data_IF_387026186370
#
_entry.id   IF_387026186370
#
_cell.length_a   1.000
_cell.length_b   1.000
_cell.length_c   1.000
_cell.angle_alpha   90.00
_cell.angle_beta   90.00
_cell.angle_gamma   90.00
#
_symmetry.space_group_name_H-M   'P 1'
#
loop_
_entity.id
_entity.type
_entity.pdbx_description
1 polymer ?
#
# COMPACT_ATOMS: atom_id res chain seq x y z
N UNK A 1 -3.47 -7.24 15.08
CA UNK A 1 -2.21 -6.35 14.06
C UNK A 1 -1.86 -6.82 13.03
N UNK A 2 -2.63 -6.66 11.82
CA UNK A 2 -2.59 -7.56 10.77
C UNK A 2 -1.38 -7.15 9.96
N UNK A 3 -0.79 -8.30 9.64
CA UNK A 3 0.12 -8.10 8.64
C UNK A 3 -0.40 -8.80 7.33
N UNK A 4 -0.11 -7.49 6.48
CA UNK A 4 -0.64 -7.06 5.01
C UNK A 4 0.84 -7.79 4.42
N UNK A 5 0.52 -8.95 3.67
CA UNK A 5 1.38 -9.68 2.86
C UNK A 5 1.40 -9.22 1.50
N UNK A 6 2.18 -8.71 0.78
CA UNK A 6 2.43 -8.24 -0.57
C UNK A 6 1.90 -9.23 -1.59
N UNK A 7 0.59 -9.38 -1.83
CA UNK A 7 0.48 -10.20 -3.09
C UNK A 7 0.87 -9.72 -5.03
N UNK A 8 1.08 -10.82 -5.49
CA UNK A 8 1.81 -10.83 -6.64
C UNK A 8 0.26 -11.43 -7.35
N UNK A 9 0.04 -10.75 -7.90
CA UNK A 9 -0.79 -10.97 -8.87
C UNK A 9 -1.12 -10.95 -10.29
N UNK A 10 -0.32 -12.05 -11.36
CA UNK A 10 -0.92 -11.74 -12.70
C UNK A 10 -1.64 -11.97 -13.20
N UNK A 11 -2.30 -11.09 -14.03
CA UNK A 11 -3.93 -10.52 -14.23
C UNK A 11 -3.92 -11.78 -15.58
N UNK A 12 -4.63 -12.64 -15.67
CA UNK A 12 -5.39 -13.57 -16.33
C UNK A 12 -5.80 -15.20 -15.73
N UNK A 13 -5.84 -15.40 -14.38
CA UNK A 13 -6.57 -16.15 -13.92
C UNK A 13 -7.57 -16.18 -12.65
N UNK A 14 -8.53 -16.25 -12.43
CA UNK A 14 -9.42 -16.23 -11.06
C UNK A 14 -8.09 -16.58 -9.51
N UNK A 15 -7.96 -15.88 -9.00
CA UNK A 15 -6.92 -16.04 -7.91
C UNK A 15 -7.59 -16.07 -6.41
N UNK A 16 -8.67 -15.26 -6.32
CA UNK A 16 -9.21 -14.82 -5.34
C UNK A 16 -10.24 -16.18 -4.15
N UNK A 17 -10.17 -17.24 -4.95
CA UNK A 17 -10.61 -18.08 -4.18
C UNK A 17 -9.39 -19.71 -3.90
N UNK A 18 -8.52 -19.36 -4.48
CA UNK A 18 -7.29 -20.16 -3.73
C UNK A 18 -6.38 -19.68 -2.97
N UNK A 19 -6.11 -18.18 -2.74
CA UNK A 19 -4.99 -17.65 -1.77
C UNK A 19 -5.80 -17.47 -0.17
N UNK A 20 -7.52 -17.38 -0.28
CA UNK A 20 -7.95 -17.40 0.83
C UNK A 20 -7.37 -19.13 2.11
N UNK A 21 -7.47 -20.43 1.52
CA UNK A 21 -7.11 -21.63 1.70
C UNK A 21 -5.24 -21.93 1.77
N UNK A 22 -4.73 -20.86 0.94
CA UNK A 22 -2.98 -21.08 1.64
C UNK A 22 -2.46 -20.01 2.72
N UNK A 23 -3.33 -19.21 3.53
CA UNK A 23 -2.66 -18.41 4.44
C UNK A 23 -3.77 -17.47 5.74
N UNK A 24 -5.10 -18.26 5.43
CA UNK A 24 -6.18 -17.81 6.50
C UNK A 24 -6.11 -16.37 6.75
N UNK A 25 -5.71 -15.90 5.39
CA UNK A 25 -5.82 -13.81 5.25
C UNK A 25 -7.05 -13.66 5.15
N UNK A 26 -7.80 -12.29 6.09
CA UNK A 26 -8.85 -11.83 5.44
C UNK A 26 -8.65 -10.71 4.80
N UNK A 27 -8.04 -10.05 4.65
CA UNK A 27 -7.39 -9.34 3.34
C UNK A 27 -6.90 -9.77 2.28
N UNK A 28 -7.13 -8.64 1.56
CA UNK A 28 -6.48 -8.60 -0.22
C UNK A 28 -5.66 -7.20 -0.59
N UNK A 29 -4.20 -7.60 -0.92
CA UNK A 29 -3.54 -6.70 -1.27
C UNK A 29 -3.18 -6.83 -2.93
N UNK A 30 -3.58 -5.83 -3.50
CA UNK A 30 -3.58 -5.97 -5.33
C UNK A 30 -2.50 -4.87 -5.54
N UNK A 31 -1.07 -5.58 -5.54
CA UNK A 31 -0.25 -5.14 -6.50
C UNK A 31 -0.20 -4.58 -8.09
N UNK A 32 0.46 -3.99 -8.17
CA UNK A 32 0.76 -3.48 -9.46
C UNK A 32 0.03 -3.06 -10.32
N UNK A 33 -1.21 -1.75 -9.42
CA UNK A 33 -2.30 -1.54 -9.87
C UNK A 33 -1.93 -0.10 -10.82
N UNK A 34 -2.59 0.28 -12.11
CA UNK A 34 -1.98 1.85 -12.45
C UNK A 34 -3.49 2.85 -11.82
N UNK A 35 -2.57 3.44 -12.00
CA UNK A 35 -2.81 5.21 -11.16
C UNK A 35 -3.97 5.67 -12.48
N UNK A 36 -4.00 5.17 -13.75
CA UNK A 36 -5.06 5.80 -14.71
C UNK A 36 -6.47 6.07 -14.39
N UNK A 37 -7.01 6.66 -14.75
CA UNK A 37 -8.51 7.65 -14.64
C UNK A 37 -9.20 6.53 -15.22
N UNK A 38 -8.96 5.99 -16.84
CA UNK A 38 -9.20 5.40 -17.65
C UNK A 38 -9.77 3.65 -16.94
N UNK A 39 -9.07 3.44 -16.19
CA UNK A 39 -8.89 2.48 -15.71
C UNK A 39 -9.52 1.89 -14.23
N UNK A 40 -10.04 3.16 -13.71
CA UNK A 40 -10.79 3.20 -12.26
C UNK A 40 -12.38 2.11 -12.38
N UNK A 41 -12.73 1.53 -13.51
CA UNK A 41 -13.62 1.25 -13.34
C UNK A 41 -13.56 -0.19 -13.17
N UNK A 42 -12.39 -0.49 -13.98
CA UNK A 42 -12.20 -2.35 -13.63
C UNK A 42 -11.22 -2.48 -12.40
N UNK A 43 -10.84 -1.35 -11.86
CA UNK A 43 -10.42 -1.42 -10.24
C UNK A 43 -11.54 -1.47 -9.76
N UNK A 44 -13.05 -1.22 -9.79
CA UNK A 44 -14.18 -1.23 -8.65
C UNK A 44 -14.83 -2.42 -9.24
N UNK A 45 -14.81 -3.07 -10.06
CA UNK A 45 -14.84 -4.49 -10.67
C UNK A 45 -14.47 -5.31 -9.55
N UNK A 46 -13.24 -5.56 -9.99
CA UNK A 46 -12.05 -6.03 -9.01
C UNK A 46 -12.53 -6.00 -7.18
N UNK A 47 -12.58 -5.32 -6.96
CA UNK A 47 -12.71 -4.63 -5.53
C UNK A 47 -13.40 -5.40 -5.00
N UNK A 48 -15.03 -5.10 -5.67
CA UNK A 48 -15.96 -5.71 -5.10
C UNK A 48 -15.74 -7.67 -5.76
N UNK A 49 -15.37 -7.52 -6.25
CA UNK A 49 -15.32 -9.19 -6.74
C UNK A 49 -14.45 -9.94 -5.32
N UNK A 50 -13.60 -9.28 -5.31
CA UNK A 50 -12.10 -9.86 -4.08
C UNK A 50 -13.08 -9.73 -2.39
N UNK A 51 -14.27 -8.64 -2.71
CA UNK A 51 -14.99 -8.56 -1.14
C UNK A 51 -16.23 -9.59 -1.55
N UNK A 52 -16.54 -9.79 -2.62
CA UNK A 52 -17.64 -11.08 -2.94
C UNK A 52 -17.26 -12.26 -2.00
N UNK A 53 -15.97 -12.68 -2.25
CA UNK A 53 -15.37 -13.53 -1.86
C UNK A 53 -14.26 -13.38 -0.64
N UNK A 54 -15.35 -12.66 0.62
CA UNK A 54 -15.33 -12.74 1.82
C UNK A 54 -13.77 -11.75 2.04
N UNK A 55 -13.05 -10.85 1.44
CA UNK A 55 -12.14 -9.97 1.83
C UNK A 55 -12.90 -8.61 2.61
N UNK A 56 -12.43 -8.84 4.15
CA UNK A 56 -12.94 -7.89 4.38
C UNK A 56 -11.83 -6.50 4.85
N UNK A 57 -10.76 -6.55 3.87
CA UNK A 57 -9.97 -5.31 3.84
C UNK A 57 -9.07 -5.52 2.29
N UNK A 58 -9.05 -4.37 1.66
CA UNK A 58 -8.44 -4.32 0.40
C UNK A 58 -7.63 -3.57 0.29
N UNK A 59 -6.42 -3.35 -0.13
CA UNK A 59 -5.38 -2.52 -0.33
C UNK A 59 -4.93 -2.88 -2.15
N UNK A 60 -5.26 -1.17 -2.47
CA UNK A 60 -4.34 -1.27 -4.02
C UNK A 60 -2.94 -0.25 -3.81
N UNK A 61 -2.26 -1.21 -4.38
CA UNK A 61 -0.96 -0.61 -4.60
C UNK A 61 -0.71 -0.20 -6.12
N UNK A 62 -0.94 1.04 -6.53
CA UNK A 62 -0.31 2.03 -7.83
C UNK A 62 1.08 2.33 -7.21
N UNK A 63 1.65 2.28 -6.00
CA UNK A 63 3.14 3.44 -6.09
C UNK A 63 3.15 4.41 -6.01
N UNK A 64 2.07 5.02 -6.73
CA UNK A 64 2.08 6.60 -7.08
C UNK A 64 1.10 7.29 -6.58
N UNK A 65 0.42 8.24 -6.90
CA UNK A 65 -0.95 8.95 -6.31
C UNK A 65 -1.89 8.73 -7.45
N UNK A 66 -2.85 8.26 -7.50
CA UNK A 66 -3.39 7.94 -8.73
C UNK A 66 -4.35 8.87 -9.00
N UNK A 67 -5.43 8.80 -9.92
CA UNK A 67 -6.57 9.60 -10.31
C UNK A 67 -7.36 9.53 -9.27
N UNK A 68 -7.97 10.94 -8.47
CA UNK A 68 -8.73 11.10 -6.69
C UNK A 68 -9.65 9.73 -6.89
N UNK A 69 -10.51 9.21 -7.89
CA UNK A 69 -11.51 8.25 -7.65
C UNK A 69 -10.85 7.46 -7.10
N UNK A 70 -9.66 6.62 -6.98
CA UNK A 70 -8.92 5.55 -6.55
C UNK A 70 -9.33 5.14 -4.86
N UNK A 71 -9.24 6.44 -4.37
CA UNK A 71 -9.23 6.73 -2.60
C UNK A 71 -10.55 6.52 -2.29
N UNK A 72 -11.68 6.13 -2.89
CA UNK A 72 -13.04 5.31 -2.70
C UNK A 72 -13.44 4.18 -3.17
N UNK A 73 -12.72 3.70 -3.93
CA UNK A 73 -12.20 2.25 -3.94
C UNK A 73 -12.28 0.89 -3.19
N UNK A 74 -10.92 1.49 -2.68
CA UNK A 74 -10.48 0.24 -1.36
C UNK A 74 -10.51 1.16 -0.21
N UNK A 75 -9.92 -0.39 0.87
CA UNK A 75 -9.60 0.29 2.11
C UNK A 75 -8.23 1.78 2.59
N UNK A 76 -7.68 0.85 1.66
CA UNK A 76 -6.06 1.92 1.81
C UNK A 76 -5.56 1.75 -0.08
N UNK A 77 -4.77 2.92 0.17
CA UNK A 77 -4.19 3.27 -1.59
C UNK A 77 -2.72 3.34 -1.05
N UNK A 78 -1.68 2.52 -1.74
CA UNK A 78 -0.68 2.96 -1.31
C UNK A 78 -0.26 4.20 -2.30
N UNK A 79 -0.07 5.27 -2.20
CA UNK A 79 0.94 6.27 -2.55
C UNK A 79 1.92 6.73 -3.07
N UNK A 80 2.79 6.23 -2.17
CA UNK A 80 3.93 6.11 -2.93
C UNK A 80 4.91 4.62 -2.34
N UNK A 81 5.48 4.15 -3.48
CA UNK A 81 6.51 3.19 -3.37
C UNK A 81 7.66 3.45 -3.63
N UNK A 82 8.67 3.61 -2.96
CA UNK A 82 10.47 4.49 -3.15
C UNK A 82 11.32 4.23 -2.43
N UNK A 83 12.72 4.78 -2.58
CA UNK A 83 13.65 4.60 -1.55
C UNK A 83 13.43 6.13 -1.01
N UNK A 84 13.68 5.95 0.14
CA UNK A 84 14.29 6.79 1.69
C UNK A 84 14.66 7.99 0.41
N UNK A 85 15.54 8.22 0.30
CA UNK A 85 16.22 9.08 -0.59
C UNK A 85 15.75 10.19 -2.00
N UNK A 86 14.58 9.43 -2.64
CA UNK A 86 13.58 10.10 -3.42
C UNK A 86 12.02 10.44 -2.37
N UNK A 87 11.73 9.87 -1.27
CA UNK A 87 10.64 10.27 -0.77
C UNK A 87 11.48 11.00 0.04
N UNK A 88 12.64 11.54 0.61
CA UNK A 88 12.76 12.86 0.87
C UNK A 88 13.37 14.05 0.04
N UNK A 89 13.89 13.98 -1.25
CA UNK A 89 13.76 14.84 -2.59
C UNK A 89 12.87 15.22 -3.36
N UNK A 90 12.25 14.19 -3.26
CA UNK A 90 11.15 14.29 -4.41
C UNK A 90 9.29 13.72 -4.61
N UNK A 91 9.32 13.42 -3.19
CA UNK A 91 8.08 13.31 -2.83
C UNK A 91 6.78 14.71 -3.26
N UNK A 92 5.87 14.38 -3.89
CA UNK A 92 4.69 15.44 -4.02
C UNK A 92 3.46 14.52 -3.47
N UNK A 93 2.75 15.36 -2.86
CA UNK A 93 1.26 15.74 -2.34
C UNK A 93 0.26 16.50 -3.63
N UNK A 94 -0.65 15.52 -3.83
CA UNK A 94 -1.31 16.35 -4.94
C UNK A 94 -2.73 16.79 -3.88
N UNK A 95 -3.54 18.37 -4.36
CA UNK A 95 -4.17 18.54 -3.46
C UNK A 95 -5.44 18.17 -2.98
N UNK A 96 -5.86 17.13 -4.11
CA UNK A 96 -6.82 16.40 -4.28
C UNK A 96 -7.09 15.34 -2.39
N UNK A 97 -5.56 14.46 -2.57
CA UNK A 97 -5.78 13.93 -1.15
C UNK A 97 -6.02 14.35 -0.03
N UNK A 98 -6.61 16.08 -0.10
CA UNK A 98 -6.37 16.81 1.09
C UNK A 98 -7.99 16.38 1.93
N UNK A 99 -8.96 16.17 0.69
CA UNK A 99 -10.16 15.91 0.53
C UNK A 99 -10.53 14.22 1.04
N UNK A 100 -9.52 13.33 1.74
CA UNK A 100 -9.86 12.19 2.31
C UNK A 100 -8.98 12.08 3.51
N UNK A 101 -9.40 11.20 4.47
CA UNK A 101 -8.57 11.37 5.53
C UNK A 101 -7.51 10.24 5.26
N UNK A 102 -5.95 10.57 6.23
CA UNK A 102 -5.06 9.84 6.33
C UNK A 102 -4.95 8.26 6.41
N UNK A 103 -5.81 8.17 6.93
CA UNK A 103 -6.36 6.63 7.10
C UNK A 103 -6.49 6.10 5.29
N UNK A 104 -6.76 6.22 4.42
CA UNK A 104 -6.53 5.94 2.98
C UNK A 104 -5.52 5.65 2.11
N UNK A 105 -4.54 6.59 3.02
CA UNK A 105 -3.41 6.14 2.32
C UNK A 105 -2.07 6.03 2.99
N UNK A 106 -1.33 4.98 2.46
CA UNK A 106 -0.33 4.01 2.37
C UNK A 106 1.38 4.86 1.60
N UNK A 107 2.19 4.71 2.69
CA UNK A 107 3.34 5.18 1.95
C UNK A 107 4.45 3.71 2.16
N UNK A 108 4.84 3.00 1.38
CA UNK A 108 6.20 1.73 1.43
C UNK A 108 7.07 2.66 0.76
N UNK A 109 7.80 2.68 2.22
CA UNK A 109 9.14 3.32 1.85
C UNK A 109 11.03 2.39 2.01
N UNK A 110 11.33 1.97 1.28
CA UNK A 110 12.65 1.39 1.51
C UNK A 110 13.80 2.04 1.13
N UNK A 111 14.91 0.98 1.76
CA UNK A 111 16.88 1.72 1.90
C UNK A 111 16.61 3.17 3.14
N UNK A 112 15.28 2.82 3.80
CA UNK A 112 15.35 3.67 5.12
C UNK A 112 16.71 3.10 5.98
N UNK A 113 17.55 4.37 6.72
CA UNK A 113 18.68 3.84 7.51
C UNK A 113 18.02 3.36 8.88
N UNK A 114 18.57 2.44 9.46
CA UNK A 114 17.64 1.80 10.73
C UNK A 114 17.42 3.35 11.60
N UNK A 115 18.08 4.12 11.64
CA UNK A 115 18.24 5.00 12.71
C UNK A 115 17.27 6.11 12.24
N UNK A 116 17.03 6.26 11.24
CA UNK A 116 15.42 6.90 10.73
C UNK A 116 14.70 6.15 10.61
N UNK A 117 14.68 5.12 11.06
CA UNK A 117 12.87 4.44 11.16
C UNK A 117 11.64 5.52 11.84
N UNK A 118 12.18 5.58 12.64
CA UNK A 118 11.19 6.89 13.61
C UNK A 118 10.50 8.08 12.62
N UNK A 119 11.93 8.66 12.07
CA UNK A 119 11.54 9.20 11.10
C UNK A 119 10.95 9.78 10.12
N UNK A 120 10.79 8.23 9.12
CA UNK A 120 10.44 8.05 8.36
C UNK A 120 8.99 7.85 8.60
N UNK A 121 8.19 6.98 9.68
CA UNK A 121 6.96 7.28 10.01
C UNK A 121 6.16 8.33 10.53
N UNK A 122 6.55 9.27 10.98
CA UNK A 122 6.62 11.04 11.08
C UNK A 122 6.32 11.34 9.83
N UNK A 123 7.39 11.46 9.05
CA UNK A 123 7.43 12.58 7.59
C UNK A 123 6.25 11.38 6.48
N UNK A 124 5.21 10.38 6.54
CA UNK A 124 4.70 9.79 6.27
C UNK A 124 3.23 10.41 6.88
N UNK A 125 2.78 10.91 8.00
CA UNK A 125 1.89 11.24 8.75
C UNK A 125 2.04 12.78 8.10
N UNK A 126 3.20 13.61 8.47
CA UNK A 126 3.06 14.93 7.61
C UNK A 126 2.59 14.69 6.45
N UNK A 127 2.95 13.77 5.63
CA UNK A 127 2.23 14.16 4.17
C UNK A 127 1.48 13.30 4.23
N UNK A 128 0.58 13.37 4.99
CA UNK A 128 -0.88 12.85 4.42
C UNK A 128 -0.89 11.23 4.77
N UNK A 129 -0.31 10.67 4.94
CA UNK A 129 -0.42 8.91 4.90
C UNK A 129 -0.52 8.82 6.31
N UNK A 130 -0.89 7.85 7.00
CA UNK A 130 -1.49 7.80 8.34
C UNK A 130 -1.17 5.86 8.78
N UNK A 131 -0.55 5.51 7.31
CA UNK A 131 -0.41 4.00 7.48
C UNK A 131 1.34 4.24 6.50
N UNK A 132 2.50 3.40 7.38
CA UNK A 132 3.61 3.32 6.85
C UNK A 132 4.36 2.19 6.72
N UNK A 133 5.08 1.53 5.76
CA UNK A 133 5.93 0.36 5.96
C UNK A 133 7.33 1.21 5.29
N UNK A 134 7.87 1.95 6.61
CA UNK A 134 9.18 1.65 6.29
C UNK A 134 10.83 0.80 6.60
N UNK A 135 11.37 0.08 5.89
CA UNK A 135 12.07 -0.85 5.71
C UNK A 135 13.41 -0.39 5.68
N UNK A 136 14.69 -1.20 6.05
CA UNK A 136 15.66 -0.91 5.74
C UNK A 136 16.29 -1.73 4.81
N UNK A 137 15.76 -2.54 4.21
CA UNK A 137 15.90 -3.46 2.88
C UNK A 137 16.26 -2.88 1.82
N UNK A 138 17.29 -3.24 0.77
CA UNK A 138 17.45 -2.46 -0.55
C UNK A 138 16.95 -3.66 -1.72
N UNK A 139 16.97 -2.96 -2.87
CA UNK A 139 16.16 -3.60 -4.35
C UNK A 139 17.20 -4.99 -4.28
N UNK A 140 15.98 -5.29 -4.98
CA UNK A 140 16.27 -6.93 -5.22
C UNK A 140 14.74 -7.87 -4.30
N UNK A 141 15.03 -7.42 -3.00
CA UNK A 141 13.77 -7.32 -2.23
C UNK A 141 13.41 -6.69 -1.07
N UNK A 142 13.86 -5.23 -0.82
CA UNK A 142 13.63 -4.56 0.39
C UNK A 142 12.18 -5.33 1.26
N UNK A 143 11.69 -6.05 1.27
CA UNK A 143 10.22 -6.60 2.11
C UNK A 143 10.99 -7.62 2.62
N UNK A 144 12.06 -8.15 2.52
CA UNK A 144 12.45 -9.65 2.96
C UNK A 144 12.58 -9.72 4.08
N UNK A 145 12.51 -8.61 5.18
CA UNK A 145 12.96 -8.53 6.78
C UNK A 145 11.13 -7.11 6.96
N UNK A 146 10.90 -7.89 8.60
CA UNK A 146 10.14 -7.01 8.76
C UNK A 146 10.31 -5.54 9.53
N UNK A 147 9.69 -4.51 9.49
CA UNK A 147 9.82 -3.04 9.41
C UNK A 147 10.61 -3.14 11.18
N UNK A 148 11.59 -2.33 11.07
CA UNK A 148 11.85 -2.10 13.15
C UNK A 148 11.10 -1.03 13.59
N UNK A 149 10.06 -0.63 12.72
CA UNK A 149 8.91 0.25 13.13
C UNK A 149 8.19 -0.93 14.11
N UNK A 150 8.00 -2.49 13.90
CA UNK A 150 6.91 -2.97 14.47
C UNK A 150 7.78 -3.88 15.88
N UNK A 151 9.04 -3.53 16.07
CA UNK A 151 10.18 -4.21 17.00
C UNK A 151 9.90 -3.29 18.44
N UNK A 152 9.50 -1.86 18.23
CA UNK A 152 9.30 -1.11 19.07
C UNK A 152 7.73 -0.85 19.94
N UNK A 153 6.84 -1.87 19.17
CA UNK A 153 5.38 -2.09 20.15
C UNK A 153 5.27 -2.44 21.46
N UNK A 154 6.21 -3.07 22.38
CA UNK A 154 6.50 -3.59 23.51
C UNK A 154 5.96 -2.89 24.60
#
# INVERSE_FOLDING_TARGET
MSLLIPLYVHPTEDPGARHRECYGADGCFLDRVTSDPAELPARRRLVRSVRRLGATTVVLNPGVHPAPGYARVADLTVTFEGHWTTYVSAFSRPAWTARHPPDRFCHLVYGVPEALVPLAVRTARERGAAVCGPVTGEPRNPWAQLTPALSEAD
#
